data_IF_031385713863
#
_entry.id   IF_031385713863
#
_cell.length_a   1.000
_cell.length_b   1.000
_cell.length_c   1.000
_cell.angle_alpha   90.00
_cell.angle_beta   90.00
_cell.angle_gamma   90.00
#
_symmetry.space_group_name_H-M   'P 1'
#
loop_
_entity.id
_entity.type
_entity.pdbx_description
1 polymer ?
#
# COMPACT_ATOMS: atom_id res chain seq x y z
N UNK A 1 14.50 28.38 -10.94
CA UNK A 1 15.67 26.97 -10.25
C UNK A 1 14.46 25.63 -10.58
N UNK A 2 15.58 24.79 -11.31
CA UNK A 2 14.96 23.46 -11.66
C UNK A 2 14.60 22.95 -10.30
N UNK A 3 13.97 22.02 -10.61
CA UNK A 3 13.67 20.79 -9.38
C UNK A 3 14.55 19.99 -8.88
N UNK A 4 15.28 19.63 -7.57
CA UNK A 4 15.95 19.04 -7.39
C UNK A 4 15.33 17.43 -6.95
N UNK A 5 13.90 17.54 -6.85
CA UNK A 5 13.28 16.31 -6.56
C UNK A 5 12.46 15.61 -7.93
N UNK A 6 12.29 16.12 -8.78
CA UNK A 6 11.34 15.88 -10.02
C UNK A 6 12.03 16.74 -11.25
N UNK A 7 11.39 15.89 -12.56
CA UNK A 7 12.13 16.19 -13.55
C UNK A 7 10.72 17.26 -14.18
N UNK A 8 10.93 18.24 -14.84
CA UNK A 8 9.78 19.43 -15.41
C UNK A 8 9.01 18.09 -16.30
N UNK A 9 7.80 18.54 -16.19
CA UNK A 9 6.32 17.75 -16.94
C UNK A 9 6.86 18.89 -18.36
N UNK A 10 7.14 18.17 -19.43
CA UNK A 10 6.85 18.60 -20.69
C UNK A 10 5.83 18.32 -21.40
N UNK A 11 5.36 17.19 -20.90
CA UNK A 11 3.93 16.82 -21.58
C UNK A 11 2.75 17.42 -22.37
N UNK A 12 2.45 17.67 -23.13
CA UNK A 12 0.99 18.44 -23.61
C UNK A 12 0.09 17.29 -22.54
N UNK A 13 -0.69 18.42 -21.88
CA UNK A 13 -2.21 17.58 -21.18
C UNK A 13 -3.22 17.02 -22.35
N UNK A 14 -3.97 16.76 -21.52
CA UNK A 14 -5.46 15.86 -22.55
C UNK A 14 -5.64 16.60 -23.45
N UNK A 15 -5.74 16.84 -24.91
CA UNK A 15 -6.69 17.60 -25.44
C UNK A 15 -8.16 16.70 -26.28
N UNK A 16 -8.32 15.66 -25.43
CA UNK A 16 -9.65 15.25 -26.36
C UNK A 16 -9.60 13.67 -26.40
N UNK A 17 -8.16 13.04 -26.88
CA UNK A 17 -8.28 12.23 -27.11
C UNK A 17 -6.78 11.36 -26.25
N UNK A 18 -6.42 9.97 -26.18
CA UNK A 18 -5.55 9.06 -25.82
C UNK A 18 -4.93 9.19 -26.28
N UNK A 19 -3.36 8.78 -26.39
CA UNK A 19 -2.26 8.59 -26.74
C UNK A 19 -2.41 6.91 -28.36
N UNK A 20 -2.11 7.35 -29.09
CA UNK A 20 -2.25 6.51 -30.24
C UNK A 20 -1.18 6.01 -30.30
N UNK A 21 -1.55 4.34 -30.71
CA UNK A 21 -0.08 2.91 -30.49
C UNK A 21 -0.16 2.72 -29.07
N UNK A 22 -0.35 3.23 -27.93
CA UNK A 22 -0.53 2.49 -26.67
C UNK A 22 -1.22 1.74 -26.18
N UNK A 23 -1.09 0.49 -26.96
CA UNK A 23 -2.54 -0.32 -26.61
C UNK A 23 -1.72 -1.43 -26.03
N UNK A 24 -2.56 -2.74 -25.67
CA UNK A 24 -2.32 -3.58 -24.42
C UNK A 24 -1.11 -4.26 -25.45
N UNK A 25 -1.40 -4.31 -26.62
CA UNK A 25 -0.14 -5.33 -27.42
C UNK A 25 1.17 -4.28 -27.33
N UNK A 26 0.97 -3.50 -27.22
CA UNK A 26 2.56 -2.57 -27.44
C UNK A 26 3.48 -2.37 -25.56
N UNK A 27 2.18 -2.61 -24.91
CA UNK A 27 2.37 -2.73 -23.59
C UNK A 27 3.03 -3.96 -22.81
N UNK A 28 2.77 -5.28 -23.85
CA UNK A 28 3.62 -6.38 -23.39
C UNK A 28 4.67 -6.88 -23.19
N UNK A 29 5.24 -6.92 -24.62
CA UNK A 29 6.93 -7.03 -24.72
C UNK A 29 7.72 -6.26 -23.85
N UNK A 30 7.53 -4.88 -22.99
CA UNK A 30 8.10 -4.07 -22.11
C UNK A 30 7.58 -5.08 -20.40
N UNK A 31 6.80 -4.93 -20.58
CA UNK A 31 6.32 -6.36 -19.30
C UNK A 31 6.99 -7.97 -19.31
N UNK A 32 6.82 -8.30 -20.19
CA UNK A 32 7.73 -9.88 -19.94
C UNK A 32 9.09 -9.33 -20.15
N UNK A 33 10.03 -8.49 -20.81
CA UNK A 33 11.44 -7.80 -20.76
C UNK A 33 11.50 -7.22 -19.22
N UNK A 34 10.70 -7.09 -18.69
CA UNK A 34 10.25 -6.29 -17.26
C UNK A 34 10.54 -7.29 -16.37
N UNK A 35 10.05 -8.21 -16.48
CA UNK A 35 9.92 -9.58 -15.54
C UNK A 35 10.84 -10.07 -15.46
N UNK A 36 11.38 -10.90 -17.01
CA UNK A 36 12.15 -11.23 -17.30
C UNK A 36 13.99 -10.87 -16.46
N UNK A 37 13.87 -9.73 -16.58
CA UNK A 37 15.30 -8.88 -15.43
C UNK A 37 15.00 -9.36 -14.68
N UNK A 38 13.95 -8.71 -13.56
CA UNK A 38 13.47 -8.87 -12.41
C UNK A 38 13.95 -10.21 -11.83
N UNK A 39 13.51 -11.53 -12.74
CA UNK A 39 13.69 -12.83 -12.30
C UNK A 39 15.51 -13.07 -12.39
N UNK A 40 15.89 -12.66 -13.20
CA UNK A 40 17.53 -12.72 -13.33
C UNK A 40 18.05 -12.07 -12.01
N UNK A 41 17.58 -11.26 -11.23
CA UNK A 41 18.34 -10.43 -10.45
C UNK A 41 17.51 -10.75 -9.32
N UNK A 42 16.58 -11.89 -8.67
CA UNK A 42 16.46 -12.75 -8.03
C UNK A 42 17.58 -13.31 -7.32
N UNK A 43 17.65 -13.50 -6.00
CA UNK A 43 18.78 -13.93 -5.58
C UNK A 43 18.68 -15.56 -5.12
N UNK A 44 20.12 -16.94 -5.19
CA UNK A 44 19.40 -18.18 -5.31
C UNK A 44 18.67 -18.41 -3.68
N UNK A 45 17.94 -19.12 -4.08
CA UNK A 45 16.99 -19.50 -2.69
C UNK A 45 17.11 -21.18 -2.05
N UNK A 46 18.66 -21.46 -2.04
CA UNK A 46 18.92 -22.59 -1.20
C UNK A 46 20.19 -22.49 -0.73
N UNK A 47 20.53 -22.92 0.48
CA UNK A 47 21.38 -23.48 0.88
C UNK A 47 21.88 -22.98 2.33
N UNK A 48 21.86 -24.34 3.47
CA UNK A 48 21.90 -24.23 4.74
C UNK A 48 23.14 -23.46 5.41
N UNK A 49 24.05 -23.75 4.76
CA UNK A 49 25.48 -22.60 5.01
C UNK A 49 25.47 -20.98 4.77
N UNK A 50 24.53 -20.52 3.69
CA UNK A 50 24.36 -19.43 3.18
C UNK A 50 23.77 -18.39 4.63
N UNK A 51 24.29 -17.96 5.25
CA UNK A 51 23.90 -16.90 6.12
C UNK A 51 23.26 -15.87 5.45
N UNK A 52 23.41 -15.84 3.35
CA UNK A 52 23.14 -14.96 2.70
C UNK A 52 21.73 -15.23 2.20
N UNK A 53 21.45 -16.54 1.88
CA UNK A 53 20.51 -17.29 1.41
C UNK A 53 19.19 -16.81 1.73
N UNK A 54 19.05 -16.69 2.84
CA UNK A 54 17.97 -16.68 3.08
C UNK A 54 17.53 -14.83 3.41
N UNK A 55 18.44 -13.94 3.38
CA UNK A 55 18.35 -12.50 3.42
C UNK A 55 17.28 -11.70 2.25
N UNK A 56 17.24 -12.23 1.30
CA UNK A 56 16.43 -12.15 0.04
C UNK A 56 15.13 -12.49 0.80
N UNK A 57 14.79 -12.96 1.46
CA UNK A 57 13.44 -12.90 2.43
C UNK A 57 12.82 -11.74 2.97
N UNK A 58 14.05 -11.38 3.74
CA UNK A 58 13.99 -9.81 4.40
C UNK A 58 13.22 -8.73 3.67
N UNK A 59 12.44 -8.07 4.35
CA UNK A 59 11.70 -6.89 4.14
C UNK A 59 10.39 -7.51 3.27
N UNK A 60 9.56 -8.45 3.70
CA UNK A 60 8.29 -8.88 2.88
C UNK A 60 8.05 -8.54 1.60
N UNK A 61 6.64 -8.04 1.52
CA UNK A 61 6.44 -7.26 0.13
C UNK A 61 7.36 -6.02 -0.38
N UNK A 62 8.01 -5.30 0.36
CA UNK A 62 8.13 -4.01 0.16
C UNK A 62 9.59 -4.22 -0.22
N UNK A 63 10.63 -5.13 -0.10
CA UNK A 63 12.01 -4.86 -0.40
C UNK A 63 12.85 -6.46 -0.45
N UNK A 64 12.19 -7.46 -0.29
CA UNK A 64 12.21 -9.17 -0.39
C UNK A 64 10.94 -9.65 -1.48
N UNK A 65 11.70 -11.21 -1.50
CA UNK A 65 11.03 -11.72 -2.77
C UNK A 65 10.19 -12.07 -2.30
N UNK A 66 9.30 -11.91 -1.54
CA UNK A 66 7.67 -12.38 -1.55
C UNK A 66 6.82 -10.70 -2.36
N UNK A 67 7.58 -10.06 -2.28
CA UNK A 67 6.97 -9.04 -3.56
C UNK A 67 7.20 -9.27 -5.05
N UNK A 68 8.25 -9.74 -5.23
CA UNK A 68 8.12 -10.04 -6.81
C UNK A 68 7.49 -11.72 -6.75
N UNK A 69 7.07 -12.72 -5.82
CA UNK A 69 6.52 -13.12 -6.18
C UNK A 69 4.93 -13.10 -6.51
N UNK A 70 4.90 -11.65 -5.45
CA UNK A 70 3.04 -11.38 -5.47
C UNK A 70 3.22 -10.13 -7.39
N UNK A 71 4.56 -9.62 -7.25
CA UNK A 71 4.42 -9.23 -9.21
C UNK A 71 3.98 -10.00 -9.72
N UNK A 72 4.49 -11.43 -9.84
CA UNK A 72 4.67 -13.07 -10.77
C UNK A 72 3.09 -13.31 -10.75
N UNK A 73 2.08 -13.37 -9.73
CA UNK A 73 0.54 -13.52 -9.77
C UNK A 73 -0.11 -12.31 -9.80
N UNK A 74 0.56 -11.23 -10.08
CA UNK A 74 -0.25 -10.11 -10.76
C UNK A 74 -0.16 -10.02 -11.80
N UNK A 75 0.87 -10.45 -12.62
CA UNK A 75 0.73 -10.40 -14.19
C UNK A 75 0.19 -11.42 -14.34
N UNK A 76 0.13 -12.91 -13.76
CA UNK A 76 -0.26 -13.99 -14.42
C UNK A 76 -1.97 -14.06 -13.99
N UNK A 77 -2.52 -13.11 -13.62
CA UNK A 77 -3.81 -12.66 -13.38
C UNK A 77 -4.35 -11.95 -14.46
N UNK A 78 -3.46 -11.37 -15.39
CA UNK A 78 -3.94 -10.84 -16.44
C UNK A 78 -4.00 -11.73 -17.82
N UNK A 79 -4.61 -11.68 -18.42
CA UNK A 79 -5.36 -12.53 -20.01
C UNK A 79 -4.42 -12.56 -21.07
N UNK A 80 -3.77 -10.88 -21.09
CA UNK A 80 -2.88 -10.93 -21.75
C UNK A 80 -1.30 -12.10 -21.72
N UNK A 81 -1.08 -12.05 -20.91
CA UNK A 81 0.34 -13.48 -20.18
C UNK A 81 -0.48 -14.77 -19.93
N UNK A 82 -1.72 -15.27 -20.77
CA UNK A 82 -2.12 -17.15 -20.60
C UNK A 82 -1.11 -17.48 -20.83
N UNK A 83 -0.55 -17.31 -22.00
CA UNK A 83 0.42 -18.27 -22.17
C UNK A 83 1.51 -18.43 -21.09
N UNK A 84 1.99 -17.41 -20.37
CA UNK A 84 2.95 -17.36 -19.08
C UNK A 84 2.91 -17.57 -18.45
N UNK A 85 1.36 -17.64 -18.05
CA UNK A 85 0.42 -17.54 -16.97
C UNK A 85 1.35 -18.91 -15.77
N UNK A 86 1.21 -20.39 -16.31
CA UNK A 86 1.86 -21.45 -15.53
C UNK A 86 3.05 -21.32 -15.35
N UNK A 87 3.97 -20.63 -15.88
CA UNK A 87 5.79 -20.50 -15.69
C UNK A 87 5.57 -19.40 -14.61
N UNK A 88 4.83 -18.54 -14.74
CA UNK A 88 4.95 -17.19 -13.75
C UNK A 88 4.58 -17.46 -12.44
N UNK A 89 3.39 -18.66 -12.26
CA UNK A 89 2.79 -18.86 -11.20
C UNK A 89 3.57 -20.11 -10.41
N UNK A 90 4.57 -20.42 -11.44
CA UNK A 90 5.44 -21.63 -10.60
C UNK A 90 6.57 -21.14 -9.90
N UNK A 91 6.89 -19.58 -10.83
CA UNK A 91 8.23 -19.14 -10.18
C UNK A 91 8.08 -18.49 -8.45
N UNK A 92 6.71 -17.83 -8.91
CA UNK A 92 6.23 -17.16 -7.83
C UNK A 92 5.50 -18.01 -6.56
N UNK A 93 5.75 -19.61 -6.77
CA UNK A 93 5.22 -20.30 -5.51
C UNK A 93 7.03 -20.90 -4.98
N UNK A 94 7.99 -20.99 -6.20
CA UNK A 94 9.15 -21.43 -5.61
C UNK A 94 9.57 -20.01 -4.19
N UNK A 95 9.48 -18.38 -5.28
CA UNK A 95 9.59 -17.98 -4.17
C UNK A 95 8.66 -17.63 -2.50
N UNK A 96 7.79 -17.73 -2.85
CA UNK A 96 6.66 -17.28 -1.79
C UNK A 96 6.82 -19.01 -0.70
N UNK A 97 7.29 -19.77 -1.12
CA UNK A 97 7.83 -21.10 -0.34
C UNK A 97 9.05 -20.90 0.30
N UNK A 98 10.06 -19.94 0.14
CA UNK A 98 11.11 -19.70 0.69
C UNK A 98 10.91 -19.10 1.68
N UNK A 99 9.79 -17.80 1.30
CA UNK A 99 9.48 -16.67 2.49
C UNK A 99 8.67 -17.61 3.30
N UNK A 100 7.89 -18.48 2.92
CA UNK A 100 7.06 -18.67 4.04
C UNK A 100 7.80 -19.64 5.17
N UNK A 101 8.87 -20.34 4.59
CA UNK A 101 9.90 -21.37 5.51
C UNK A 101 10.51 -20.37 6.16
N UNK A 102 11.08 -19.30 5.50
CA UNK A 102 11.62 -18.34 6.48
C UNK A 102 10.70 -17.94 7.74
N UNK A 103 9.71 -17.67 7.56
CA UNK A 103 8.43 -17.17 8.59
C UNK A 103 8.66 -18.14 9.56
N UNK A 104 8.31 -19.40 9.44
CA UNK A 104 8.42 -20.56 10.13
C UNK A 104 9.51 -21.00 11.29
N UNK A 105 11.01 -20.83 10.19
CA UNK A 105 12.12 -21.12 10.74
C UNK A 105 12.64 -19.90 11.94
N UNK A 106 11.99 -18.87 11.25
CA UNK A 106 12.65 -17.59 11.63
C UNK A 106 11.85 -16.61 12.58
N UNK A 107 10.84 -16.90 13.13
CA UNK A 107 9.87 -16.51 13.62
C UNK A 107 10.11 -15.45 15.09
N UNK A 108 10.83 -16.28 15.89
CA UNK A 108 11.27 -15.47 16.86
C UNK A 108 12.33 -14.07 16.53
N UNK A 109 12.84 -14.28 16.06
CA UNK A 109 13.90 -13.36 14.94
C UNK A 109 13.60 -11.47 15.43
N UNK A 110 12.21 -11.73 14.46
CA UNK A 110 11.77 -10.28 14.36
C UNK A 110 10.38 -11.00 14.59
N UNK A 111 9.95 -10.94 16.22
CA UNK A 111 8.35 -10.63 16.11
C UNK A 111 7.64 -9.77 16.20
N UNK A 112 8.11 -8.51 15.52
CA UNK A 112 7.46 -7.39 15.75
C UNK A 112 6.95 -7.67 14.26
N UNK A 113 7.64 -7.81 13.32
CA UNK A 113 7.39 -7.84 11.56
C UNK A 113 6.14 -9.10 11.54
N UNK A 114 6.15 -10.15 12.11
CA UNK A 114 5.38 -11.35 11.85
C UNK A 114 3.72 -10.99 11.90
N UNK A 115 3.17 -10.13 12.23
CA UNK A 115 1.74 -9.84 12.24
C UNK A 115 1.94 -7.90 10.82
N UNK A 116 3.40 -7.86 10.54
CA UNK A 116 3.33 -6.67 9.20
C UNK A 116 2.58 -7.11 7.72
N UNK A 117 2.19 -6.01 7.33
CA UNK A 117 1.47 -6.78 5.73
C UNK A 117 3.01 -6.65 4.68
N UNK A 118 3.35 -5.65 4.78
CA UNK A 118 4.55 -4.76 3.61
C UNK A 118 6.19 -5.59 3.82
N UNK A 119 6.21 -5.68 5.50
CA UNK A 119 7.63 -5.71 5.86
C UNK A 119 7.59 -7.95 6.16
N UNK A 120 6.35 -7.91 6.18
CA UNK A 120 6.59 -9.41 7.44
C UNK A 120 5.39 -10.84 6.90
N UNK A 121 5.08 -11.34 7.81
CA UNK A 121 4.38 -12.30 7.88
C UNK A 121 3.17 -12.26 7.34
N UNK A 122 2.17 -11.44 7.40
CA UNK A 122 1.03 -11.24 7.31
C UNK A 122 0.90 -11.08 5.58
N UNK A 123 1.43 -10.30 4.77
CA UNK A 123 2.09 -10.19 3.36
C UNK A 123 1.77 -11.60 3.11
N UNK A 124 3.37 -12.12 3.38
CA UNK A 124 3.63 -13.61 3.01
C UNK A 124 3.02 -14.72 3.29
N UNK A 125 2.05 -14.57 3.79
CA UNK A 125 0.79 -15.57 3.71
C UNK A 125 -0.21 -15.41 3.02
N UNK A 126 -0.77 -14.19 3.20
CA UNK A 126 -1.19 -13.27 2.14
C UNK A 126 -0.99 -13.89 0.66
N UNK A 127 0.03 -13.47 0.10
CA UNK A 127 0.38 -13.94 -1.26
C UNK A 127 0.69 -15.34 -1.70
N UNK A 128 1.30 -16.15 -0.28
CA UNK A 128 1.29 -17.58 -0.26
C UNK A 128 -0.62 -18.05 -0.81
N UNK A 129 -1.36 -17.58 0.17
CA UNK A 129 -2.67 -18.39 -0.02
C UNK A 129 -2.99 -17.61 -1.87
N UNK A 130 -2.59 -16.70 -1.92
CA UNK A 130 -3.00 -16.67 -3.45
C UNK A 130 -2.38 -17.20 -4.24
N UNK A 131 -1.13 -17.09 -4.28
CA UNK A 131 -0.54 -18.37 -5.49
C UNK A 131 -0.63 -19.73 -5.52
N UNK A 132 -1.03 -20.01 -4.18
CA UNK A 132 -1.53 -21.44 -4.22
C UNK A 132 -2.78 -21.88 -4.95
N UNK A 133 -3.99 -21.00 -4.08
CA UNK A 133 -5.40 -20.75 -4.72
C UNK A 133 -5.18 -20.72 -6.58
N UNK A 134 -4.44 -19.72 -6.95
CA UNK A 134 -4.35 -19.70 -8.37
C UNK A 134 -4.04 -21.05 -8.98
N UNK A 135 -2.91 -21.80 -8.19
CA UNK A 135 -2.33 -22.95 -9.04
C UNK A 135 -3.04 -24.27 -8.38
N UNK A 136 -4.27 -24.03 -8.35
CA UNK A 136 -5.13 -24.90 -7.56
C UNK A 136 -4.83 -26.17 -6.49
N UNK A 137 -3.53 -25.65 -5.93
CA UNK A 137 -3.38 -26.19 -4.71
C UNK A 137 -4.00 -26.76 -3.28
N UNK A 138 -4.17 -28.40 -3.32
CA UNK A 138 -5.02 -28.69 -1.90
C UNK A 138 -4.89 -28.11 -0.78
N UNK A 139 -3.50 -27.69 -0.42
CA UNK A 139 -3.22 -26.75 0.71
C UNK A 139 -3.16 -25.37 1.01
N UNK A 140 -3.79 -24.48 -0.35
CA UNK A 140 -3.81 -23.27 -0.17
C UNK A 140 -5.07 -21.85 0.62
N UNK A 141 -5.50 -23.14 1.67
CA UNK A 141 -6.04 -23.05 2.64
C UNK A 141 -5.51 -22.71 4.35
N UNK A 142 -3.97 -23.34 4.05
CA UNK A 142 -3.15 -23.36 5.36
C UNK A 142 -2.40 -22.01 5.09
N UNK A 143 -1.95 -21.37 4.35
CA UNK A 143 -1.49 -19.70 4.80
C UNK A 143 -2.59 -18.48 5.33
N UNK A 144 -3.95 -18.77 4.72
CA UNK A 144 -4.76 -18.44 5.51
C UNK A 144 -5.05 -18.65 6.91
N UNK A 145 -4.95 -19.59 6.95
CA UNK A 145 -4.75 -20.31 8.98
C UNK A 145 -3.91 -19.40 9.73
N UNK A 146 -2.76 -19.18 9.24
CA UNK A 146 -1.66 -18.46 9.69
C UNK A 146 -1.81 -17.63 10.04
N UNK A 147 -2.22 -16.63 8.67
CA UNK A 147 -2.66 -15.37 8.76
C UNK A 147 -3.88 -14.78 9.70
N UNK A 148 -4.59 -15.89 9.94
CA UNK A 148 -5.45 -15.55 10.56
C UNK A 148 -5.65 -15.74 12.66
N UNK A 149 -4.66 -16.72 12.57
CA UNK A 149 -3.61 -16.74 14.08
C UNK A 149 -2.72 -15.54 14.62
N UNK A 150 -2.59 -14.55 13.15
CA UNK A 150 -1.68 -13.56 13.88
C UNK A 150 -2.30 -12.23 14.15
N UNK A 151 -3.97 -12.43 14.13
CA UNK A 151 -5.15 -11.06 14.85
C UNK A 151 -4.75 -11.06 16.48
N UNK A 152 -4.57 -12.33 16.95
CA UNK A 152 -4.21 -12.35 18.05
C UNK A 152 -2.29 -11.59 18.73
N UNK A 153 -1.50 -11.88 17.77
CA UNK A 153 -0.44 -10.62 17.92
C UNK A 153 -0.80 -8.75 17.95
N UNK A 154 -1.92 -8.82 16.84
CA UNK A 154 -1.66 -7.64 16.50
C UNK A 154 -3.08 -6.51 17.54
N UNK A 155 -3.88 -7.56 18.10
CA UNK A 155 -4.98 -7.10 18.87
C UNK A 155 -4.85 -6.16 20.12
N UNK A 156 -3.76 -6.77 20.82
CA UNK A 156 -3.39 -5.56 22.05
C UNK A 156 -2.71 -4.34 21.69
N UNK A 157 -3.50 -3.36 22.51
CA UNK A 157 -3.25 -1.90 22.54
C UNK A 157 -1.60 -1.99 22.34
N UNK A 158 -0.55 -2.28 22.82
CA UNK A 158 0.73 -1.94 22.82
C UNK A 158 1.42 -3.20 22.56
N UNK A 159 1.08 -3.38 21.07
CA UNK A 159 1.73 -4.70 20.41
C UNK A 159 3.40 -4.34 19.69
N UNK A 160 3.48 -3.39 19.08
CA UNK A 160 4.87 -2.41 19.07
C UNK A 160 5.12 -1.68 19.84
N UNK A 161 6.43 -1.51 20.27
CA UNK A 161 6.81 -0.02 21.10
C UNK A 161 7.05 1.39 19.79
N UNK A 162 7.41 1.00 18.40
CA UNK A 162 7.53 1.88 17.65
C UNK A 162 6.52 2.22 17.20
N UNK A 163 4.96 2.27 17.68
CA UNK A 163 3.72 2.44 16.98
C UNK A 163 2.96 1.49 16.94
N UNK A 164 2.23 1.18 16.72
CA UNK A 164 1.38 -0.34 16.33
C UNK A 164 -0.01 0.00 15.13
N UNK A 165 0.10 1.20 14.56
CA UNK A 165 -1.06 1.40 14.14
C UNK A 165 -1.13 1.65 12.31
N UNK A 166 0.33 2.03 12.10
CA UNK A 166 0.60 2.44 10.46
C UNK A 166 0.71 1.12 9.62
N UNK A 167 0.76 1.66 8.12
CA UNK A 167 0.34 0.43 6.69
C UNK A 167 1.38 -0.91 7.02
N UNK A 168 2.55 -0.30 7.40
CA UNK A 168 4.23 -1.50 6.72
C UNK A 168 3.84 -2.71 7.79
N UNK A 169 3.98 -2.36 9.18
CA UNK A 169 3.96 -3.19 10.30
C UNK A 169 2.98 -3.10 10.92
N UNK A 170 2.33 -2.26 11.37
CA UNK A 170 1.05 -2.14 11.94
C UNK A 170 -0.15 -2.69 11.57
N UNK A 171 -1.43 -2.36 12.44
CA UNK A 171 -2.94 -3.17 12.42
C UNK A 171 -3.52 -2.40 11.09
N UNK A 172 -3.50 -1.47 10.32
CA UNK A 172 -4.03 -0.44 9.36
C UNK A 172 -3.46 -1.33 8.27
N UNK A 173 -1.84 -1.84 8.37
CA UNK A 173 -1.00 -3.08 7.26
C UNK A 173 -1.99 -4.64 7.54
N UNK A 174 -2.20 -4.89 8.87
CA UNK A 174 -2.83 -6.13 8.75
C UNK A 174 -4.17 -6.43 8.43
N UNK A 175 -4.94 -4.81 8.49
CA UNK A 175 -6.38 -5.28 7.77
C UNK A 175 -6.52 -4.81 6.43
N UNK A 176 -5.59 -4.19 5.85
CA UNK A 176 -5.10 -4.09 4.22
C UNK A 176 -5.38 -5.32 3.96
N UNK A 177 -4.20 -6.13 4.31
CA UNK A 177 -3.85 -7.28 3.88
C UNK A 177 -5.60 -8.31 3.73
N UNK A 178 -5.81 -8.36 4.92
CA UNK A 178 -7.30 -8.98 4.64
C UNK A 178 -7.86 -8.36 3.94
N UNK A 179 -8.20 -7.14 3.29
CA UNK A 179 -9.09 -6.73 2.58
C UNK A 179 -8.83 -7.06 0.96
N UNK A 180 -7.09 -6.97 0.56
CA UNK A 180 -6.61 -7.56 -0.39
C UNK A 180 -7.38 -9.25 -0.63
N UNK A 181 -6.75 -9.81 0.56
CA UNK A 181 -7.17 -11.60 0.18
C UNK A 181 -9.35 -11.47 0.08
N UNK A 182 -9.83 -10.83 0.96
CA UNK A 182 -11.48 -10.54 0.45
C UNK A 182 -11.79 -10.51 -1.11
N UNK A 183 -11.18 -9.07 -1.33
CA UNK A 183 -11.48 -8.84 -2.65
C UNK A 183 -10.30 -9.56 -3.68
N UNK A 184 -9.64 -10.77 -3.37
CA UNK A 184 -9.02 -11.37 -4.57
C UNK A 184 -9.60 -12.68 -4.59
N UNK A 185 -9.81 -13.25 -3.54
CA UNK A 185 -10.32 -14.62 -2.83
C UNK A 185 -11.93 -14.76 -2.87
N UNK A 186 -12.68 -13.62 -3.03
CA UNK A 186 -14.00 -13.76 -2.88
C UNK A 186 -14.62 -13.68 -1.41
N UNK A 187 -13.45 -14.23 -0.41
CA UNK A 187 -13.77 -14.95 1.20
C UNK A 187 -13.37 -13.94 2.04
N UNK A 188 -14.44 -13.82 3.32
CA UNK A 188 -13.63 -13.33 4.31
C UNK A 188 -12.99 -14.19 5.24
N UNK A 189 -11.85 -13.43 5.08
CA UNK A 189 -10.70 -14.46 6.00
C UNK A 189 -10.62 -13.98 7.37
N UNK A 190 -11.20 -12.92 7.73
CA UNK A 190 -10.95 -12.77 9.15
C UNK A 190 -12.92 -12.70 9.62
N UNK A 191 -13.27 -13.20 11.01
CA UNK A 191 -14.27 -13.08 11.58
C UNK A 191 -14.52 -11.20 11.91
N UNK A 192 -16.11 -11.18 11.95
CA UNK A 192 -16.28 -10.44 12.38
C UNK A 192 -16.18 -9.80 13.82
N UNK A 193 -15.98 -10.60 14.75
CA UNK A 193 -15.24 -10.21 16.25
C UNK A 193 -13.86 -9.83 15.93
N UNK A 194 -12.92 -10.51 15.30
CA UNK A 194 -11.19 -10.65 15.00
C UNK A 194 -11.59 -9.22 14.63
N UNK A 195 -12.13 -8.75 13.15
CA UNK A 195 -11.98 -7.12 12.92
C UNK A 195 -12.73 -5.91 13.72
N UNK A 196 -13.66 -6.43 14.34
CA UNK A 196 -13.92 -5.13 15.16
C UNK A 196 -12.89 -5.15 16.86
N UNK A 197 -12.38 -6.42 17.07
CA UNK A 197 -11.35 -6.13 17.91
C UNK A 197 -9.90 -5.48 17.62
N UNK A 198 -9.60 -5.63 16.20
CA UNK A 198 -8.69 -4.78 15.81
C UNK A 198 -9.01 -3.41 15.47
N UNK A 199 -10.23 -3.16 14.77
CA UNK A 199 -10.64 -1.37 14.96
C UNK A 199 -10.69 -1.01 16.05
N UNK A 200 -11.11 -1.58 17.26
CA UNK A 200 -11.40 -0.87 18.67
C UNK A 200 -10.08 -0.87 19.11
N UNK A 201 -8.92 -1.53 19.08
CA UNK A 201 -7.83 -1.58 18.90
C UNK A 201 -6.72 -0.33 18.24
N UNK A 202 -7.43 -0.14 17.21
CA UNK A 202 -6.89 1.13 16.48
C UNK A 202 -7.66 2.67 16.98
N UNK A 203 -8.89 2.48 17.31
CA UNK A 203 -9.32 3.79 18.11
C UNK A 203 -8.99 4.15 19.13
N UNK A 204 -8.79 2.98 20.29
CA UNK A 204 -8.45 3.53 21.51
C UNK A 204 -7.13 3.76 21.36
N UNK A 205 -5.89 3.14 20.92
CA UNK A 205 -4.29 3.48 20.78
C UNK A 205 -4.78 5.16 20.49
N UNK A 206 -5.29 5.71 19.36
CA UNK A 206 -5.86 7.20 18.53
C UNK A 206 -5.79 8.00 19.50
N UNK A 207 -7.22 7.11 20.44
CA UNK A 207 -7.59 8.39 21.22
C UNK A 207 -6.52 8.25 22.94
N UNK A 208 -5.59 7.26 22.97
CA UNK A 208 -4.88 7.49 24.23
C UNK A 208 -3.67 8.27 23.55
N UNK A 209 -3.45 8.29 22.20
CA UNK A 209 -2.16 8.99 22.08
C UNK A 209 -2.42 10.62 21.84
N UNK A 210 -3.62 11.10 21.51
CA UNK A 210 -3.90 12.24 21.38
C UNK A 210 -4.23 12.77 22.64
N UNK A 211 -4.86 12.09 23.56
CA UNK A 211 -5.35 12.19 25.24
C UNK A 211 -4.19 12.96 25.39
N UNK A 212 -2.72 12.14 25.64
CA UNK A 212 -1.90 12.23 26.33
C UNK A 212 -1.13 13.13 25.58
N UNK A 213 -0.80 13.44 24.40
CA UNK A 213 -0.15 14.48 23.51
C UNK A 213 -0.46 15.70 23.31
N UNK A 214 -1.44 15.91 23.45
CA UNK A 214 -3.03 16.67 24.04
C UNK A 214 -3.17 17.78 22.65
N UNK A 215 -3.48 16.53 21.29
CA UNK A 215 -3.45 16.69 20.31
C UNK A 215 -5.07 17.17 20.08
N UNK A 216 -5.41 18.41 18.70
CA UNK A 216 -6.01 18.86 18.94
C UNK A 216 -7.26 18.31 18.05
N UNK A 217 -7.11 16.62 17.89
CA UNK A 217 -8.02 16.01 16.89
C UNK A 217 -8.00 14.86 17.66
N UNK A 218 -9.21 13.84 17.95
CA UNK A 218 -9.61 12.96 18.84
C UNK A 218 -8.49 11.69 18.41
N UNK A 219 -8.37 11.55 16.98
CA UNK A 219 -7.20 9.82 16.57
C UNK A 219 -6.19 10.96 16.15
N UNK A 220 -4.68 10.74 16.66
CA UNK A 220 -3.68 10.85 16.21
C UNK A 220 -2.71 9.65 16.67
N UNK A 221 -1.91 9.32 15.60
CA UNK A 221 -0.94 8.58 15.78
C UNK A 221 1.17 8.46 15.86
N UNK A 222 1.38 8.01 16.41
CA UNK A 222 3.07 8.00 15.97
C UNK A 222 3.70 6.78 15.61
N UNK A 223 4.78 7.06 14.62
CA UNK A 223 5.83 5.41 14.42
C UNK A 223 7.30 6.08 14.53
N UNK A 224 8.12 5.18 15.68
CA UNK A 224 9.04 5.68 16.15
C UNK A 224 9.26 7.29 16.66
N UNK A 225 8.00 7.79 17.26
CA UNK A 225 7.66 9.19 18.15
C UNK A 225 7.39 10.08 16.98
N UNK A 226 7.45 9.87 15.51
CA UNK A 226 7.23 10.63 14.90
C UNK A 226 5.21 10.81 13.84
N UNK A 227 4.70 11.97 14.22
CA UNK A 227 3.63 12.00 13.60
C UNK A 227 3.23 11.57 12.40
N UNK A 228 3.72 11.14 11.39
CA UNK A 228 3.30 11.03 9.88
C UNK A 228 1.81 11.22 9.81
N UNK A 229 2.17 12.05 8.56
CA UNK A 229 0.55 12.22 7.76
C UNK A 229 0.85 11.51 6.74
N UNK A 230 1.34 10.66 5.97
CA UNK A 230 1.37 10.20 4.76
C UNK A 230 0.59 8.74 4.77
N UNK A 231 0.76 8.26 3.60
CA UNK A 231 0.44 6.62 3.39
C UNK A 231 1.28 5.67 3.87
N UNK A 232 2.09 5.58 4.18
CA UNK A 232 3.28 4.72 4.71
C UNK A 232 2.94 4.58 5.95
N UNK A 233 3.63 5.64 6.50
CA UNK A 233 3.31 5.12 8.31
C UNK A 233 2.44 5.76 9.11
N UNK A 234 1.48 6.84 8.51
CA UNK A 234 0.92 7.88 8.88
C UNK A 234 -0.27 7.88 8.84
N UNK A 235 -1.20 9.27 9.68
CA UNK A 235 -2.57 9.10 10.03
C UNK A 235 -3.41 9.17 8.48
N UNK A 236 -2.95 9.37 7.20
CA UNK A 236 -3.51 9.07 5.97
C UNK A 236 -4.05 7.16 5.74
N UNK A 237 -3.13 6.35 6.00
CA UNK A 237 -3.06 5.21 5.83
C UNK A 237 -4.38 3.89 7.01
N UNK A 238 -4.10 5.24 8.13
CA UNK A 238 -4.80 4.56 9.37
C UNK A 238 -6.38 4.99 9.30
N UNK A 239 -6.32 6.04 8.48
CA UNK A 239 -8.30 6.58 8.62
C UNK A 239 -8.58 5.72 7.38
N UNK A 240 -7.64 5.34 6.33
CA UNK A 240 -7.99 4.54 5.54
C UNK A 240 -8.65 3.11 5.47
N UNK A 241 -7.67 2.54 6.59
CA UNK A 241 -8.11 1.52 6.89
C UNK A 241 -9.47 1.54 7.46
N UNK A 242 -9.51 2.64 8.66
CA UNK A 242 -10.94 2.65 9.61
C UNK A 242 -12.06 2.72 8.44
N UNK A 243 -12.10 3.55 7.72
CA UNK A 243 -13.31 4.27 6.45
C UNK A 243 -13.30 2.96 5.70
N UNK A 244 -12.57 1.40 5.69
CA UNK A 244 -12.46 0.85 4.47
C UNK A 244 -13.45 -0.73 5.69
N UNK A 245 -13.38 -0.39 7.11
CA UNK A 245 -13.91 -0.78 8.23
C UNK A 245 -15.09 -0.48 8.52
N UNK A 246 -15.90 0.68 8.26
CA UNK A 246 -16.52 1.50 8.95
C UNK A 246 -17.82 1.05 9.28
N UNK A 247 -17.96 -0.08 8.60
CA UNK A 247 -19.24 -0.39 9.18
C UNK A 247 -19.06 -1.77 10.60
N UNK A 248 -17.86 -1.41 11.06
CA UNK A 248 -17.33 -2.38 12.47
C UNK A 248 -16.80 -1.85 13.09
N UNK A 249 -16.64 -0.11 12.77
CA UNK A 249 -16.84 0.69 13.88
C UNK A 249 -18.00 1.00 15.13
N UNK A 250 -17.65 1.28 15.99
CA UNK A 250 -19.00 1.51 16.96
C UNK A 250 -19.67 2.76 16.89
N UNK A 251 -20.81 3.28 16.65
CA UNK A 251 -21.77 4.64 16.04
C UNK A 251 -20.96 5.99 17.20
N UNK A 252 -20.55 5.19 18.31
CA UNK A 252 -20.13 6.41 19.32
C UNK A 252 -18.64 6.52 18.71
N UNK A 253 -17.75 5.73 18.14
CA UNK A 253 -16.35 6.57 17.49
C UNK A 253 -16.43 6.80 15.86
N UNK A 254 -18.03 6.46 15.39
CA UNK A 254 -17.60 6.69 13.90
C UNK A 254 -17.23 8.30 13.71
N UNK A 255 -17.82 8.97 14.53
CA UNK A 255 -17.65 10.76 14.22
C UNK A 255 -15.93 11.11 14.66
N UNK A 256 -15.15 10.06 15.06
CA UNK A 256 -13.87 10.60 15.77
C UNK A 256 -13.35 10.63 14.27
N UNK A 257 -13.87 8.94 13.75
CA UNK A 257 -12.91 9.10 12.45
C UNK A 257 -12.77 10.43 11.36
N UNK A 258 -14.13 10.70 11.40
CA UNK A 258 -14.64 11.97 9.97
C UNK A 258 -14.05 13.13 10.72
N UNK A 259 -14.07 13.60 11.99
CA UNK A 259 -13.01 14.65 12.73
C UNK A 259 -11.47 14.70 12.03
N UNK A 260 -10.83 13.32 12.32
CA UNK A 260 -9.61 13.00 12.22
C UNK A 260 -9.66 13.24 10.55
N UNK A 261 -10.02 12.81 9.83
CA UNK A 261 -10.05 12.98 8.12
C UNK A 261 -10.30 14.51 8.17
N UNK A 262 -11.10 15.17 8.20
CA UNK A 262 -11.19 16.97 8.46
C UNK A 262 -10.01 17.38 8.70
N UNK A 263 -9.35 17.05 10.07
CA UNK A 263 -8.49 17.81 10.55
C UNK A 263 -7.43 17.47 9.57
N UNK A 264 -7.53 16.13 8.72
CA UNK A 264 -5.64 15.43 7.76
C UNK A 264 -5.98 16.61 6.28
N UNK A 265 -7.46 16.42 6.18
CA UNK A 265 -7.62 18.31 5.06
C UNK A 265 -7.15 19.20 5.94
N UNK A 266 -7.23 19.70 6.71
CA UNK A 266 -6.49 21.25 6.98
C UNK A 266 -5.29 21.18 7.10
N UNK A 267 -4.83 20.19 7.20
CA UNK A 267 -3.15 19.71 6.66
C UNK A 267 -2.47 20.41 5.65
N UNK A 268 -3.25 20.64 4.65
CA UNK A 268 -2.60 20.61 3.50
C UNK A 268 -1.75 22.11 3.01
N UNK A 269 -0.77 21.93 2.18
CA UNK A 269 0.15 23.19 2.12
C UNK A 269 0.09 23.02 0.74
N UNK A 270 -0.40 24.54 -0.19
CA UNK A 270 -0.08 24.56 -1.54
C UNK A 270 -0.14 22.76 -2.28
N UNK A 271 -1.49 22.55 -1.65
CA UNK A 271 -2.54 20.97 -2.60
C UNK A 271 -1.31 20.30 -2.26
N UNK A 272 -0.59 20.12 -1.37
CA UNK A 272 0.44 19.13 -0.87
C UNK A 272 0.25 18.88 0.78
N UNK A 273 1.21 17.76 1.34
CA UNK A 273 1.03 17.68 3.06
C UNK A 273 2.41 17.79 2.96
N UNK A 274 2.96 17.81 4.25
CA UNK A 274 4.00 17.53 4.56
C UNK A 274 4.33 16.27 5.81
N UNK A 275 5.35 15.19 5.48
CA UNK A 275 5.54 14.79 5.83
C UNK A 275 5.22 14.84 7.19
N UNK A 276 5.38 15.14 8.34
CA UNK A 276 5.06 15.16 9.80
C UNK A 276 4.19 15.86 10.17
N UNK A 277 3.60 16.04 10.86
CA UNK A 277 2.71 17.08 11.71
C UNK A 277 3.21 18.18 11.86
N UNK A 278 2.99 18.98 11.95
CA UNK A 278 3.78 20.71 12.36
C UNK A 278 4.93 21.18 11.64
N UNK A 279 5.57 20.04 10.65
CA UNK A 279 6.24 20.72 9.61
C UNK A 279 6.01 21.54 8.47
N UNK A 280 6.91 22.45 7.79
CA UNK A 280 6.35 23.12 6.61
C UNK A 280 6.88 22.92 5.14
N UNK A 281 6.18 23.04 4.07
CA UNK A 281 6.93 22.41 3.38
C UNK A 281 7.95 23.57 2.70
N UNK A 282 8.93 23.04 2.72
CA UNK A 282 9.92 23.78 1.73
C UNK A 282 10.32 23.23 0.05
N UNK A 283 10.08 24.36 -0.49
CA UNK A 283 9.93 24.13 -2.02
C UNK A 283 10.87 23.32 -2.52
N UNK A 284 12.39 23.21 -1.95
CA UNK A 284 13.46 22.54 -2.41
C UNK A 284 13.52 20.72 -2.33
N UNK A 285 12.75 20.68 -0.84
CA UNK A 285 12.56 19.12 -0.37
C UNK A 285 11.34 18.80 -0.28
N UNK A 286 10.30 19.51 -1.14
CA UNK A 286 9.09 18.53 -1.31
C UNK A 286 8.75 17.28 -1.96
N UNK A 287 7.96 16.50 -0.49
CA UNK A 287 8.08 15.27 -1.01
C UNK A 287 6.33 14.92 -2.30
N UNK A 288 6.62 14.57 -3.46
CA UNK A 288 5.59 13.79 -3.35
C UNK A 288 5.68 12.73 -4.32
N UNK A 289 5.32 12.17 -3.30
CA UNK A 289 5.49 10.46 -3.09
C UNK A 289 3.95 9.79 -2.70
N UNK A 290 4.10 8.55 -2.66
CA UNK A 290 3.09 7.77 -2.32
C UNK A 290 3.12 7.20 -1.11
N UNK A 291 4.65 7.44 -0.08
CA UNK A 291 4.77 7.17 1.13
C UNK A 291 4.57 8.98 1.83
N UNK A 292 4.88 9.58 1.48
CA UNK A 292 4.78 11.07 1.87
C UNK A 292 4.47 12.65 1.34
N UNK A 293 3.13 12.96 0.90
CA UNK A 293 2.14 13.95 0.16
C UNK A 293 1.63 13.32 -0.51
N UNK A 294 0.66 14.29 -1.38
CA UNK A 294 -0.66 14.34 -2.06
C UNK A 294 -0.50 12.68 -3.16
N UNK A 295 0.34 12.08 -3.31
CA UNK A 295 0.37 10.79 -3.75
C UNK A 295 -0.52 9.90 -3.66
N UNK A 296 0.06 10.26 -2.02
CA UNK A 296 -0.15 9.20 -1.17
C UNK A 296 -1.69 9.15 -0.15
N UNK A 297 -1.99 10.46 -0.11
CA UNK A 297 -2.99 11.10 0.42
C UNK A 297 -4.37 11.11 -0.12
N UNK A 298 -4.40 10.82 -1.43
CA UNK A 298 -4.69 11.19 -2.32
C UNK A 298 -5.94 9.72 -2.29
N UNK A 299 -5.45 8.35 -1.77
CA UNK A 299 -6.01 7.39 -1.20
C UNK A 299 -6.87 7.64 -0.30
N UNK A 300 -6.69 8.06 0.82
CA UNK A 300 -7.63 8.47 1.72
C UNK A 300 -8.80 9.35 1.46
N UNK A 301 -8.28 10.28 0.83
CA UNK A 301 -9.70 10.99 0.88
C UNK A 301 -10.59 10.38 -0.37
N UNK A 302 -10.05 9.54 -1.49
CA UNK A 302 -10.94 9.02 -2.48
C UNK A 302 -11.85 8.07 -1.93
N UNK A 303 -11.54 6.93 -0.47
CA UNK A 303 -11.89 6.28 0.26
C UNK A 303 -13.13 7.33 1.16
N UNK A 304 -12.76 8.07 1.43
CA UNK A 304 -13.59 9.35 2.15
C UNK A 304 -14.97 9.64 1.40
N UNK A 305 -14.53 9.96 -0.22
CA UNK A 305 -15.60 9.94 -1.28
C UNK A 305 -16.49 8.68 -1.14
N UNK A 306 -15.61 7.68 -1.08
CA UNK A 306 -16.77 6.71 -1.52
C UNK A 306 -17.92 6.51 -0.50
N UNK A 307 -17.69 6.36 0.58
CA UNK A 307 -18.14 6.03 2.11
C UNK A 307 -19.09 7.30 2.18
N UNK A 308 -18.86 8.48 2.23
CA UNK A 308 -19.70 9.96 2.63
C UNK A 308 -20.15 10.50 1.14
N UNK A 309 -19.43 10.28 0.10
CA UNK A 309 -20.03 11.01 -1.16
C UNK A 309 -19.77 12.77 -1.13
N UNK A 310 -18.88 13.07 -0.05
CA UNK A 310 -19.40 14.77 0.15
C UNK A 310 -18.31 15.36 -0.85
N UNK A 311 -18.20 16.45 -1.75
CA UNK A 311 -17.66 16.86 -3.36
C UNK A 311 -16.43 17.17 -2.44
N UNK A 312 -15.82 17.77 -1.82
CA UNK A 312 -14.74 18.20 -0.87
C UNK A 312 -13.54 17.11 -0.46
N UNK A 313 -13.80 15.91 -0.26
CA UNK A 313 -12.73 15.23 -0.51
C UNK A 313 -12.51 14.49 -2.15
N UNK A 314 -13.62 14.52 -3.14
CA UNK A 314 -12.76 14.12 -4.56
C UNK A 314 -12.01 15.61 -4.37
N UNK A 315 -12.65 16.37 -4.33
CA UNK A 315 -11.64 18.22 -5.11
C UNK A 315 -10.35 17.98 -4.42
N UNK A 316 -10.38 17.32 -2.77
CA UNK A 316 -8.79 17.05 -2.52
C UNK A 316 -8.29 15.96 -3.47
N UNK A 317 -8.78 15.08 -3.81
CA UNK A 317 -8.22 14.04 -4.47
C UNK A 317 -8.04 14.73 -6.20
N UNK A 318 -8.53 15.59 -6.65
CA UNK A 318 -8.40 16.21 -7.75
C UNK A 318 -7.17 17.00 -7.64
N UNK A 319 -6.96 18.12 -6.42
CA UNK A 319 -6.10 18.65 -6.40
C UNK A 319 -4.84 17.78 -6.14
N UNK A 320 -4.58 16.52 -5.28
CA UNK A 320 -3.33 16.05 -5.52
C UNK A 320 -3.21 14.95 -6.54
N UNK A 321 -4.03 14.97 -7.10
CA UNK A 321 -3.39 14.48 -8.94
C UNK A 321 -2.94 15.73 -10.24
N UNK A 322 -3.34 16.93 -9.82
CA UNK A 322 -2.88 18.08 -10.39
C UNK A 322 -1.53 18.08 -9.96
N UNK A 323 -1.61 18.42 -8.71
CA UNK A 323 -0.23 18.38 -8.14
C UNK A 323 1.19 17.23 -8.61
N UNK A 324 0.50 15.93 -8.41
CA UNK A 324 1.48 14.96 -9.52
C UNK A 324 1.61 14.66 -10.81
N UNK A 325 0.24 15.30 -11.66
CA UNK A 325 0.98 15.38 -13.06
C UNK A 325 1.82 16.95 -12.63
N UNK A 326 2.00 17.90 -11.98
CA UNK A 326 2.90 18.74 -12.15
C UNK A 326 4.80 18.27 -11.58
N UNK A 327 4.24 17.45 -10.63
CA UNK A 327 5.51 16.98 -10.30
C UNK A 327 6.18 15.80 -9.80
N UNK A 328 5.24 14.80 -10.65
CA UNK A 328 5.19 12.97 -9.87
C UNK A 328 6.33 12.45 -11.22
N UNK A 329 7.14 13.07 -12.22
CA UNK A 329 7.89 12.76 -12.96
C UNK A 329 9.48 12.80 -11.73
N UNK A 330 9.36 11.67 -10.72
CA UNK A 330 10.38 12.06 -9.75
C UNK A 330 11.78 11.70 -10.08
N UNK A 331 12.94 12.07 -9.80
CA UNK A 331 14.13 11.85 -10.25
C UNK A 331 14.82 10.67 -9.47
N UNK A 332 14.34 10.09 -8.33
CA UNK A 332 14.31 9.40 -7.01
C UNK A 332 14.16 8.37 -8.31
N UNK A 333 13.59 7.79 -8.97
CA UNK A 333 13.52 6.76 -9.71
C UNK A 333 11.89 5.78 -10.40
N UNK A 334 11.98 5.05 -11.00
CA UNK A 334 10.84 4.52 -10.75
C UNK A 334 9.29 3.86 -10.46
N UNK A 335 10.05 3.42 -8.86
CA UNK A 335 9.52 2.68 -8.02
C UNK A 335 7.67 3.16 -7.45
N UNK A 336 7.21 2.45 -6.54
CA UNK A 336 5.52 2.23 -6.48
C UNK A 336 5.96 3.61 -4.64
N UNK A 337 6.69 3.05 -4.24
CA UNK A 337 6.20 4.39 -2.87
C UNK A 337 7.00 5.65 -3.18
N UNK A 338 8.12 5.45 -3.99
CA UNK A 338 8.60 7.18 -4.26
C UNK A 338 8.45 7.51 -5.48
N UNK A 339 8.26 7.05 -6.18
CA UNK A 339 8.86 6.68 -8.11
C UNK A 339 7.69 7.10 -9.00
N UNK A 340 8.07 7.19 -10.28
CA UNK A 340 7.33 7.62 -11.31
C UNK A 340 6.04 6.81 -11.88
N UNK A 341 6.24 5.46 -11.18
CA UNK A 341 5.26 4.19 -11.30
C UNK A 341 3.54 4.18 -10.04
N UNK A 342 4.48 4.67 -9.06
CA UNK A 342 3.46 5.12 -7.63
C UNK A 342 2.74 6.09 -8.26
N UNK A 343 3.40 7.71 -8.65
CA UNK A 343 2.73 8.68 -9.25
C UNK A 343 1.60 8.50 -10.04
N UNK A 344 2.03 7.51 -10.73
CA UNK A 344 1.19 6.85 -12.48
C UNK A 344 -0.49 6.79 -11.86
N UNK A 345 -0.24 5.53 -10.60
CA UNK A 345 -1.45 4.87 -10.22
C UNK A 345 -2.57 6.07 -9.64
N UNK A 346 -1.90 7.18 -9.34
CA UNK A 346 -2.92 8.17 -8.75
C UNK A 346 -3.79 8.52 -10.13
N UNK A 347 -3.26 8.83 -10.78
CA UNK A 347 -4.27 9.13 -11.77
C UNK A 347 -5.45 7.91 -12.27
N UNK A 348 -5.04 6.81 -12.04
CA UNK A 348 -5.74 5.35 -12.91
C UNK A 348 -6.79 5.43 -11.60
N UNK A 349 -6.88 6.07 -10.19
CA UNK A 349 -7.66 5.93 -8.94
C UNK A 349 -8.62 6.94 -9.67
N UNK A 350 -7.69 8.31 -9.98
CA UNK A 350 -8.59 9.51 -10.29
C UNK A 350 -9.86 8.93 -11.53
N UNK A 351 -9.20 8.66 -12.74
CA UNK A 351 -9.96 7.82 -13.65
C UNK A 351 -11.29 6.79 -13.08
N UNK A 352 -11.11 6.00 -12.25
CA UNK A 352 -11.83 5.08 -12.03
C UNK A 352 -13.04 5.63 -11.13
N UNK A 353 -12.62 7.03 -10.34
CA UNK A 353 -13.52 7.93 -9.46
C UNK A 353 -14.79 8.28 -10.20
N UNK A 354 -13.81 9.07 -11.70
CA UNK A 354 -14.56 10.06 -12.21
C UNK A 354 -15.34 9.71 -13.59
N UNK A 355 -14.44 9.04 -14.44
CA UNK A 355 -14.77 8.75 -15.52
C UNK A 355 -13.93 9.50 -16.75
N UNK A 356 -13.26 10.49 -16.18
CA UNK A 356 -12.53 11.42 -17.04
C UNK A 356 -11.35 11.00 -17.83
N UNK A 357 -11.38 10.06 -18.77
CA UNK A 357 -10.27 9.99 -19.42
C UNK A 357 -9.11 10.51 -20.05
N UNK A 358 -9.10 11.94 -19.18
CA UNK A 358 -7.99 13.18 -19.18
C UNK A 358 -6.70 12.01 -18.07
N UNK A 359 -7.38 11.31 -17.19
CA UNK A 359 -6.43 10.55 -15.97
C UNK A 359 -5.86 9.52 -16.91
N UNK A 360 -6.54 8.51 -17.32
CA UNK A 360 -5.67 7.75 -18.79
C UNK A 360 -4.65 8.05 -19.29
N UNK A 361 -5.57 9.34 -19.69
CA UNK A 361 -3.80 10.03 -20.75
C UNK A 361 -2.98 10.72 -19.82
N UNK A 362 -2.90 10.56 -18.68
CA UNK A 362 -2.11 11.00 -18.05
C UNK A 362 -1.02 9.94 -17.21
N UNK A 363 -1.97 9.24 -17.31
CA UNK A 363 -1.28 7.14 -16.49
C UNK A 363 -0.13 6.95 -17.67
N UNK A 364 -0.90 7.17 -18.66
CA UNK A 364 -0.35 6.62 -20.19
C UNK A 364 1.02 7.49 -20.38
N UNK A 365 1.25 8.70 -19.97
CA UNK A 365 2.24 9.70 -20.42
C UNK A 365 3.18 9.19 -18.96
N UNK A 366 3.41 8.72 -18.29
CA UNK A 366 4.09 8.11 -16.72
C UNK A 366 4.24 6.91 -16.49
N UNK A 367 4.16 6.41 -17.70
CA UNK A 367 4.65 4.70 -18.18
C UNK A 367 5.65 4.30 -19.46
N UNK A 368 6.03 5.76 -20.07
CA UNK A 368 6.56 5.53 -21.49
C UNK A 368 7.56 7.09 -20.77
#
# INVERSE_FOLDING_TARGET
MESKRCFANRFDDYKGSLLAGQGKEAVAPLVTATVDRILKEVPPLGGAEAAGGLGGCQGGLYGGVAGVAYMLYHVAQCPLFAPARDSYLRAAKQLVDACVRYEEDWADADADTRAAFLLGGAGVYAVAALVYQALGLPDWARPLGKFRELCELCAPLTFLDCGSDELFVGRAGYLCAALVLKQKLGLEVLTAPQIKSICQAMLESGKQYALRKRKPVPLMYSYYGTEYLGAAHGLSSILQMLLSYYEYIPPADQELVWQSVDFLMDQEQNCNWPPELGEMIERENELVHWCHGAPGIAYMFAKAYLVSKKPQYLDSCIRCGELTWQKGLLKKGPGICHGVAGSAYVFLLLYRLTGNSKYIYRAQRFVL
#
